data_IF_221881250788
#
_entry.id   IF_221881250788
#
_cell.length_a   1.000
_cell.length_b   1.000
_cell.length_c   1.000
_cell.angle_alpha   90.00
_cell.angle_beta   90.00
_cell.angle_gamma   90.00
#
_symmetry.space_group_name_H-M   'P 1'
#
loop_
_entity.id
_entity.type
_entity.pdbx_description
1 polymer ?
#
# COMPACT_ATOMS: atom_id res chain seq x y z
N UNK A 1 -18.01 -8.49 -9.85
CA UNK A 1 -16.85 -8.26 -10.40
C UNK A 1 -16.41 -8.91 -11.66
N UNK A 2 -15.46 -8.43 -12.48
CA UNK A 2 -14.83 -8.54 -13.99
C UNK A 2 -13.62 -9.45 -13.26
N UNK A 3 -13.45 -10.85 -13.98
CA UNK A 3 -12.79 -11.57 -13.74
C UNK A 3 -11.80 -12.18 -14.49
N UNK A 4 -10.75 -11.95 -14.63
CA UNK A 4 -9.85 -12.38 -15.82
C UNK A 4 -9.31 -13.77 -15.60
N UNK A 5 -9.32 -14.24 -16.71
CA UNK A 5 -8.43 -16.10 -16.74
C UNK A 5 -7.67 -15.97 -17.60
N UNK A 6 -6.59 -15.93 -16.83
CA UNK A 6 -5.32 -15.85 -17.11
C UNK A 6 -4.63 -17.44 -17.22
N UNK A 7 -4.09 -18.39 -18.62
CA UNK A 7 -3.34 -19.50 -18.44
C UNK A 7 -3.43 -19.66 -20.20
N UNK A 8 -2.65 -20.60 -20.56
CA UNK A 8 -2.33 -21.06 -21.51
C UNK A 8 -3.96 -21.49 -21.83
N UNK A 9 -4.41 -21.42 -23.66
CA UNK A 9 -5.39 -21.62 -24.13
C UNK A 9 -5.39 -23.25 -24.90
N UNK A 10 -4.47 -23.26 -25.49
CA UNK A 10 -4.76 -24.81 -26.40
C UNK A 10 -4.08 -25.75 -25.34
N UNK A 11 -5.08 -26.81 -25.41
CA UNK A 11 -5.08 -28.06 -24.66
C UNK A 11 -5.37 -28.26 -23.08
N UNK A 12 -6.11 -26.60 -22.74
CA UNK A 12 -6.41 -26.54 -21.39
C UNK A 12 -7.50 -25.72 -21.44
N UNK A 13 -8.27 -26.23 -22.44
CA UNK A 13 -9.65 -25.17 -22.44
C UNK A 13 -11.09 -26.29 -21.48
N UNK A 14 -10.40 -27.60 -21.25
CA UNK A 14 -11.41 -27.87 -20.04
C UNK A 14 -11.32 -27.67 -18.59
N UNK A 15 -9.83 -27.16 -18.32
CA UNK A 15 -9.67 -26.20 -17.26
C UNK A 15 -10.17 -24.60 -17.28
N UNK A 16 -10.16 -24.10 -18.35
CA UNK A 16 -9.92 -22.58 -18.34
C UNK A 16 -12.03 -22.75 -18.36
N UNK A 17 -12.73 -23.63 -19.22
CA UNK A 17 -14.51 -24.22 -19.09
C UNK A 17 -14.32 -24.46 -17.25
N UNK A 18 -13.86 -25.06 -16.52
CA UNK A 18 -14.09 -24.67 -15.54
C UNK A 18 -14.04 -24.03 -14.47
N UNK A 19 -12.98 -23.22 -14.83
CA UNK A 19 -12.77 -21.40 -13.99
C UNK A 19 -13.70 -20.56 -14.67
N UNK A 20 -14.08 -20.65 -15.79
CA UNK A 20 -15.36 -19.92 -16.40
C UNK A 20 -16.55 -20.46 -15.37
N UNK A 21 -16.90 -21.34 -15.64
CA UNK A 21 -18.02 -21.67 -15.08
C UNK A 21 -18.04 -21.86 -13.37
N UNK A 22 -16.87 -21.57 -12.64
CA UNK A 22 -16.77 -21.58 -11.24
C UNK A 22 -17.42 -19.86 -11.15
N UNK A 23 -16.66 -18.79 -11.83
CA UNK A 23 -16.86 -17.42 -11.94
C UNK A 23 -18.53 -17.14 -12.01
N UNK A 24 -18.91 -17.80 -13.05
CA UNK A 24 -20.09 -17.39 -13.41
C UNK A 24 -21.61 -17.96 -12.20
N UNK A 25 -20.81 -19.10 -12.11
CA UNK A 25 -22.06 -19.49 -9.94
C UNK A 25 -21.98 -18.97 -9.84
N UNK A 26 -21.23 -17.95 -9.48
CA UNK A 26 -21.07 -16.95 -8.39
C UNK A 26 -21.29 -15.44 -8.95
N UNK A 27 -22.53 -15.41 -9.92
CA UNK A 27 -22.31 -14.29 -10.92
C UNK A 27 -22.04 -13.10 -10.78
N UNK A 28 -20.83 -13.51 -11.07
CA UNK A 28 -19.41 -12.84 -11.96
C UNK A 28 -19.05 -12.41 -13.24
N UNK A 29 -18.51 -11.43 -13.99
CA UNK A 29 -18.16 -11.54 -15.51
C UNK A 29 -16.36 -11.97 -15.81
N UNK A 30 -16.50 -13.19 -16.27
CA UNK A 30 -15.53 -14.10 -16.57
C UNK A 30 -14.58 -13.23 -18.20
N UNK A 31 -14.22 -12.86 -17.94
CA UNK A 31 -13.18 -12.23 -18.93
C UNK A 31 -11.74 -13.15 -19.28
N UNK A 32 -11.76 -13.72 -20.64
CA UNK A 32 -11.17 -14.37 -21.32
C UNK A 32 -10.83 -13.92 -22.85
N UNK A 33 -10.00 -14.29 -23.24
CA UNK A 33 -9.13 -13.85 -24.16
C UNK A 33 -10.00 -14.43 -25.69
N UNK A 34 -10.33 -15.90 -25.47
CA UNK A 34 -11.85 -16.26 -26.22
C UNK A 34 -12.84 -15.51 -26.81
N UNK A 35 -13.06 -14.43 -25.95
CA UNK A 35 -14.36 -13.53 -25.82
C UNK A 35 -14.33 -12.53 -26.46
N UNK A 36 -12.88 -12.12 -26.52
CA UNK A 36 -12.24 -10.54 -27.34
C UNK A 36 -12.65 -10.57 -28.98
N UNK A 37 -13.64 -11.52 -29.73
CA UNK A 37 -14.00 -11.12 -30.92
C UNK A 37 -13.21 -10.73 -31.65
N UNK A 38 -13.34 -10.53 -33.19
CA UNK A 38 -13.03 -9.47 -34.35
C UNK A 38 -12.21 -8.27 -33.64
N UNK A 39 -11.28 -7.71 -33.68
CA UNK A 39 -10.68 -6.47 -33.05
C UNK A 39 -9.64 -6.06 -34.17
N UNK A 40 -9.75 -4.46 -34.19
CA UNK A 40 -8.63 -3.90 -35.02
C UNK A 40 -6.97 -3.68 -34.33
N UNK A 41 -7.19 -4.10 -33.42
CA UNK A 41 -6.37 -4.04 -32.01
C UNK A 41 -5.40 -5.52 -31.73
N UNK A 42 -4.19 -6.12 -31.96
CA UNK A 42 -3.71 -7.60 -31.80
C UNK A 42 -4.49 -7.94 -30.51
N UNK A 43 -4.62 -9.45 -30.91
CA UNK A 43 -4.97 -10.24 -29.19
C UNK A 43 -4.36 -9.64 -28.55
N UNK A 44 -2.78 -9.46 -27.97
CA UNK A 44 -2.14 -9.35 -27.06
C UNK A 44 -2.87 -7.70 -26.05
N UNK A 45 -2.50 -6.56 -27.00
CA UNK A 45 -3.23 -5.35 -26.99
C UNK A 45 -4.45 -5.23 -26.09
N UNK A 46 -5.69 -6.30 -26.61
CA UNK A 46 -6.78 -6.94 -26.52
C UNK A 46 -6.65 -7.58 -24.66
N UNK A 47 -5.89 -8.57 -24.84
CA UNK A 47 -5.93 -8.86 -23.72
C UNK A 47 -5.35 -8.52 -22.35
N UNK A 48 -4.41 -7.64 -22.68
CA UNK A 48 -3.82 -6.68 -21.40
C UNK A 48 -4.61 -5.49 -21.41
N UNK A 49 -5.60 -5.03 -22.08
CA UNK A 49 -6.65 -4.24 -21.65
C UNK A 49 -8.09 -4.68 -20.55
N UNK A 50 -8.04 -5.89 -21.27
CA UNK A 50 -9.45 -6.94 -20.55
C UNK A 50 -8.88 -6.90 -19.02
N UNK A 51 -7.54 -7.45 -19.11
CA UNK A 51 -7.11 -7.66 -17.86
C UNK A 51 -6.82 -6.36 -17.02
N UNK A 52 -6.23 -5.15 -17.47
CA UNK A 52 -6.22 -3.73 -16.89
C UNK A 52 -7.92 -3.51 -16.33
N UNK A 53 -9.04 -3.90 -17.20
CA UNK A 53 -10.35 -3.43 -16.68
C UNK A 53 -10.79 -4.77 -15.97
N UNK A 54 -10.22 -5.54 -15.54
CA UNK A 54 -10.90 -6.63 -14.69
C UNK A 54 -10.31 -5.96 -12.99
N UNK A 55 -11.31 -6.59 -11.97
CA UNK A 55 -11.02 -6.36 -10.51
C UNK A 55 -10.33 -7.64 -9.96
N UNK A 56 -10.02 -8.48 -10.61
CA UNK A 56 -9.40 -9.94 -9.79
C UNK A 56 -8.76 -10.57 -11.03
N UNK A 57 -7.38 -11.22 -10.98
CA UNK A 57 -7.23 -11.85 -11.77
C UNK A 57 -6.88 -13.76 -11.23
N UNK A 58 -8.04 -14.80 -11.74
CA UNK A 58 -7.36 -15.97 -11.73
C UNK A 58 -5.95 -16.33 -12.59
N UNK A 59 -5.13 -16.83 -12.04
CA UNK A 59 -3.94 -17.58 -13.01
C UNK A 59 -3.44 -19.02 -12.56
N UNK A 60 -4.07 -19.43 -13.86
CA UNK A 60 -4.02 -20.87 -13.63
C UNK A 60 -2.54 -21.36 -14.50
N UNK A 61 -1.46 -21.76 -13.69
CA UNK A 61 -0.47 -22.53 -14.15
C UNK A 61 -0.14 -24.07 -14.54
N UNK A 62 0.18 -24.48 -15.60
CA UNK A 62 -0.17 -26.08 -16.13
C UNK A 62 1.18 -26.66 -16.21
N UNK A 63 1.57 -27.52 -16.82
CA UNK A 63 2.38 -28.20 -17.52
C UNK A 63 3.54 -27.72 -18.20
N UNK A 64 2.93 -26.99 -19.43
CA UNK A 64 3.81 -25.58 -20.41
C UNK A 64 3.41 -24.52 -19.73
N UNK A 65 4.99 -23.60 -20.54
CA UNK A 65 4.85 -22.73 -20.66
C UNK A 65 4.32 -21.73 -21.62
N UNK A 66 3.96 -22.16 -22.94
CA UNK A 66 4.01 -22.16 -24.51
C UNK A 66 4.76 -21.18 -25.29
N UNK A 67 4.34 -20.64 -26.03
CA UNK A 67 5.30 -20.14 -26.87
C UNK A 67 5.66 -18.57 -26.50
N UNK A 68 6.69 -18.61 -26.65
CA UNK A 68 7.84 -17.02 -25.94
C UNK A 68 7.43 -16.29 -27.35
N UNK A 69 6.86 -14.82 -26.97
CA UNK A 69 6.57 -13.84 -27.52
C UNK A 69 7.86 -13.31 -28.09
N UNK A 70 8.10 -12.72 -29.33
CA UNK A 70 8.89 -11.96 -29.56
C UNK A 70 9.60 -10.43 -29.47
N UNK A 71 8.64 -10.31 -28.91
CA UNK A 71 8.82 -8.41 -28.24
C UNK A 71 9.50 -8.76 -26.69
N UNK A 72 8.63 -9.06 -26.34
CA UNK A 72 8.22 -9.28 -24.60
C UNK A 72 9.43 -10.46 -23.98
N UNK A 73 9.57 -11.06 -24.95
CA UNK A 73 10.49 -12.73 -24.82
C UNK A 73 9.94 -13.49 -23.65
N UNK A 74 8.84 -13.21 -23.10
CA UNK A 74 8.16 -14.07 -22.23
C UNK A 74 6.91 -14.57 -22.87
N UNK A 75 6.11 -15.57 -22.55
CA UNK A 75 4.49 -16.34 -22.52
C UNK A 75 3.77 -15.15 -22.72
N UNK A 76 2.12 -15.51 -23.10
CA UNK A 76 1.37 -14.35 -23.00
C UNK A 76 0.84 -14.47 -21.36
N UNK A 77 0.90 -15.86 -20.88
CA UNK A 77 0.60 -15.72 -19.62
C UNK A 77 1.53 -14.89 -18.47
N UNK A 78 2.82 -15.52 -18.78
CA UNK A 78 3.58 -14.66 -18.03
C UNK A 78 3.83 -13.56 -17.87
N UNK A 79 3.55 -12.56 -19.44
CA UNK A 79 3.45 -10.83 -18.81
C UNK A 79 1.95 -10.52 -18.71
N UNK A 80 1.02 -11.40 -18.97
CA UNK A 80 -0.16 -11.06 -18.23
C UNK A 80 -0.21 -10.92 -16.65
N UNK A 81 1.00 -12.26 -15.88
CA UNK A 81 1.21 -11.91 -14.70
C UNK A 81 2.09 -10.84 -13.98
N UNK A 82 3.15 -10.37 -15.20
CA UNK A 82 3.74 -8.91 -15.12
C UNK A 82 3.37 -8.17 -14.90
N UNK A 83 2.40 -7.68 -15.78
CA UNK A 83 1.66 -6.61 -15.87
C UNK A 83 0.62 -6.30 -14.59
N UNK A 84 -0.13 -7.37 -13.71
CA UNK A 84 -0.53 -7.30 -12.78
C UNK A 84 0.03 -7.28 -11.47
N UNK A 85 1.23 -7.97 -11.21
CA UNK A 85 1.54 -8.05 -10.46
C UNK A 85 2.05 -7.08 -9.13
N UNK A 86 1.34 -6.91 -7.86
CA UNK A 86 1.37 -5.90 -6.78
C UNK A 86 0.78 -4.96 -7.63
N UNK A 87 -0.49 -4.72 -8.33
CA UNK A 87 -1.36 -4.01 -8.88
C UNK A 87 -2.86 -4.63 -8.53
N UNK A 88 -3.25 -5.87 -8.39
CA UNK A 88 -4.31 -6.54 -8.49
C UNK A 88 -3.96 -7.64 -7.73
N UNK A 89 -5.50 -7.85 -7.00
CA UNK A 89 -6.00 -9.55 -6.60
C UNK A 89 -5.45 -10.57 -7.88
N UNK A 90 -4.44 -11.51 -7.61
CA UNK A 90 -4.08 -12.62 -7.93
C UNK A 90 -4.31 -13.95 -7.34
N UNK A 91 -5.73 -14.82 -7.65
CA UNK A 91 -5.48 -16.04 -7.13
C UNK A 91 -5.23 -17.59 -7.84
N UNK A 92 -3.85 -17.79 -7.21
CA UNK A 92 -2.98 -18.61 -7.89
C UNK A 92 -3.46 -20.18 -8.12
N UNK A 93 -3.71 -20.77 -8.96
CA UNK A 93 -3.69 -21.79 -9.23
C UNK A 93 -2.61 -23.15 -9.76
N UNK A 94 -2.27 -24.09 -9.16
CA UNK A 94 -1.20 -24.31 -9.84
C UNK A 94 -1.58 -26.04 -10.04
N UNK A 95 -1.17 -26.61 -11.53
CA UNK A 95 -1.71 -28.23 -11.50
C UNK A 95 -0.47 -28.98 -11.00
N UNK A 96 -0.56 -30.15 -10.14
CA UNK A 96 0.38 -30.40 -9.33
C UNK A 96 -0.24 -32.51 -10.41
N UNK A 97 1.55 -33.06 -9.89
CA UNK A 97 1.33 -34.22 -10.54
C UNK A 97 1.86 -34.12 -11.99
N UNK A 98 1.89 -33.39 -12.49
CA UNK A 98 2.67 -32.98 -14.09
C UNK A 98 4.19 -32.90 -14.35
N UNK A 99 4.76 -33.09 -14.99
CA UNK A 99 6.22 -32.06 -14.82
C UNK A 99 6.40 -31.55 -15.95
N UNK A 100 6.42 -30.12 -15.70
CA UNK A 100 6.98 -29.00 -15.93
C UNK A 100 7.74 -29.14 -16.87
N UNK A 101 7.75 -28.04 -18.18
CA UNK A 101 9.05 -27.72 -18.44
C UNK A 101 10.00 -26.95 -17.99
N UNK A 102 10.84 -26.62 -18.71
CA UNK A 102 11.90 -25.76 -17.44
C UNK A 102 11.44 -24.06 -17.46
N UNK A 103 10.79 -23.61 -18.54
CA UNK A 103 10.75 -22.09 -18.29
C UNK A 103 9.10 -22.34 -17.30
N UNK A 104 8.44 -23.07 -17.46
CA UNK A 104 7.29 -23.56 -16.67
C UNK A 104 8.03 -23.65 -15.20
N UNK A 105 8.44 -24.32 -15.24
CA UNK A 105 9.33 -24.68 -13.57
C UNK A 105 9.65 -23.24 -13.07
N UNK A 106 10.39 -22.49 -13.95
CA UNK A 106 11.13 -20.99 -13.19
C UNK A 106 9.76 -20.14 -13.40
N UNK A 107 9.08 -20.49 -14.24
CA UNK A 107 8.01 -19.48 -13.92
C UNK A 107 7.14 -19.79 -12.62
N UNK A 108 6.92 -20.51 -12.33
CA UNK A 108 6.04 -20.91 -11.24
C UNK A 108 6.89 -20.82 -9.82
N UNK A 109 7.71 -20.74 -9.85
CA UNK A 109 8.75 -20.83 -8.94
C UNK A 109 8.87 -19.14 -8.30
N UNK A 110 8.72 -17.91 -9.51
CA UNK A 110 9.12 -16.35 -9.72
C UNK A 110 7.52 -16.45 -8.70
N UNK A 111 6.71 -16.71 -9.42
CA UNK A 111 4.98 -16.38 -9.15
C UNK A 111 5.27 -16.74 -7.68
N UNK A 112 5.37 -18.33 -7.30
CA UNK A 112 5.49 -18.85 -5.93
C UNK A 112 5.90 -17.93 -4.72
N UNK A 113 7.33 -17.23 -5.33
CA UNK A 113 8.23 -16.77 -4.19
C UNK A 113 7.50 -14.86 -4.30
N UNK A 114 7.20 -14.44 -5.09
CA UNK A 114 6.20 -13.32 -5.03
C UNK A 114 4.74 -13.44 -4.27
N UNK A 115 4.70 -14.41 -4.01
CA UNK A 115 3.16 -14.53 -3.24
C UNK A 115 3.61 -15.16 -1.88
N UNK A 116 4.55 -14.81 -0.95
CA UNK A 116 4.38 -14.93 -0.08
C UNK A 116 3.16 -15.03 0.99
N UNK A 117 2.43 -16.23 0.96
CA UNK A 117 1.65 -16.22 1.83
C UNK A 117 -0.16 -16.24 1.70
N UNK A 118 -0.04 -15.97 -0.09
CA UNK A 118 -1.59 -15.73 -0.20
C UNK A 118 -2.00 -16.42 -1.50
N UNK A 119 -3.47 -17.29 -1.58
CA UNK A 119 -4.22 -17.70 -1.96
C UNK A 119 -3.31 -18.67 -3.20
N UNK A 120 -2.82 -19.17 -2.80
CA UNK A 120 -2.34 -20.63 -3.54
C UNK A 120 -2.71 -21.67 -3.51
N UNK A 121 -3.55 -22.76 -4.60
CA UNK A 121 -3.87 -24.02 -4.45
C UNK A 121 -3.87 -24.85 -5.66
N UNK A 122 -3.20 -26.18 -5.11
CA UNK A 122 -2.58 -27.03 -5.93
C UNK A 122 -4.15 -28.01 -6.92
N UNK A 123 -4.26 -28.20 -7.72
CA UNK A 123 -5.24 -28.68 -8.07
C UNK A 123 -4.34 -30.17 -9.75
N UNK A 124 -5.29 -31.13 -9.54
CA UNK A 124 -5.35 -32.00 -10.44
C UNK A 124 -6.04 -31.99 -11.84
N UNK A 125 -7.22 -32.11 -11.65
CA UNK A 125 -8.30 -32.08 -12.76
C UNK A 125 -9.31 -31.01 -12.62
N UNK A 126 -10.25 -30.48 -13.64
CA UNK A 126 -10.56 -29.68 -13.76
C UNK A 126 -11.89 -29.28 -12.42
N UNK A 127 -12.50 -30.29 -12.46
CA UNK A 127 -13.56 -30.40 -10.96
C UNK A 127 -12.76 -29.93 -10.20
N UNK A 128 -11.51 -30.17 -9.42
CA UNK A 128 -10.81 -29.78 -8.28
C UNK A 128 -10.76 -28.03 -8.37
N UNK A 129 -10.17 -27.77 -9.72
CA UNK A 129 -10.03 -26.46 -10.36
C UNK A 129 -10.86 -25.99 -9.69
N UNK A 130 -12.34 -26.28 -10.42
CA UNK A 130 -13.78 -25.42 -10.84
C UNK A 130 -14.09 -25.17 -9.18
N UNK A 131 -14.02 -26.18 -8.07
CA UNK A 131 -14.36 -25.85 -6.27
C UNK A 131 -13.25 -24.92 -5.93
N UNK A 132 -11.84 -25.24 -6.34
CA UNK A 132 -10.73 -24.43 -5.87
C UNK A 132 -10.98 -22.85 -6.11
N UNK A 133 -11.39 -22.63 -6.97
CA UNK A 133 -11.85 -21.16 -7.86
C UNK A 133 -13.11 -20.68 -7.30
N UNK A 134 -13.51 -21.51 -7.14
CA UNK A 134 -15.38 -20.78 -6.56
C UNK A 134 -15.05 -20.58 -4.83
N UNK A 135 -14.51 -21.62 -3.93
CA UNK A 135 -14.61 -21.06 -2.88
C UNK A 135 -12.98 -19.91 -3.02
N UNK A 136 -12.14 -19.97 -3.59
CA UNK A 136 -10.71 -18.62 -3.55
C UNK A 136 -11.51 -17.43 -4.03
N UNK A 137 -12.61 -17.19 -4.53
CA UNK A 137 -13.41 -15.71 -4.88
C UNK A 137 -14.34 -16.02 -4.17
N UNK A 138 -15.12 -17.21 -3.44
CA UNK A 138 -15.91 -16.68 -2.04
C UNK A 138 -15.39 -15.89 -1.00
N UNK A 139 -14.00 -16.87 -1.06
CA UNK A 139 -13.00 -16.03 0.40
C UNK A 139 -12.99 -14.92 0.06
N UNK A 140 -12.28 -14.17 -1.10
CA UNK A 140 -12.09 -12.67 -1.45
C UNK A 140 -13.13 -12.39 -1.18
N UNK A 141 -14.23 -12.58 -1.99
CA UNK A 141 -15.62 -11.32 -1.43
C UNK A 141 -15.96 -11.80 -0.21
N UNK A 142 -15.66 -12.50 0.95
CA UNK A 142 -15.66 -12.37 2.05
C UNK A 142 -14.46 -11.15 2.70
N UNK A 143 -13.78 -11.27 2.54
CA UNK A 143 -12.48 -10.90 3.10
C UNK A 143 -13.10 -9.45 2.45
N UNK A 144 -13.68 -9.02 1.08
CA UNK A 144 -13.64 -7.62 0.68
C UNK A 144 -15.12 -7.41 1.13
N UNK A 145 -16.24 -7.96 1.49
CA UNK A 145 -17.23 -7.59 1.98
C UNK A 145 -17.80 -6.59 2.55
N UNK A 146 -16.96 -5.53 2.92
CA UNK A 146 -17.05 -4.53 3.14
C UNK A 146 -18.17 -3.55 2.75
N UNK A 147 -18.79 -3.34 3.22
CA UNK A 147 -20.07 -2.61 2.74
C UNK A 147 -19.37 -1.04 1.93
N UNK A 148 -20.67 -0.68 0.96
CA UNK A 148 -20.24 0.71 0.59
C UNK A 148 -19.29 1.94 1.51
N UNK A 149 -17.76 2.04 0.99
CA UNK A 149 -17.51 3.08 1.67
C UNK A 149 -17.47 4.39 1.00
N UNK A 150 -17.98 5.59 2.56
CA UNK A 150 -18.00 7.08 1.82
C UNK A 150 -16.58 7.70 1.55
N UNK A 151 -15.76 7.75 0.22
CA UNK A 151 -15.01 8.60 0.27
C UNK A 151 -14.67 10.08 1.06
N UNK A 152 -16.00 10.47 1.06
CA UNK A 152 -15.87 11.93 1.84
C UNK A 152 -15.77 11.38 3.30
N UNK A 153 -16.22 10.91 4.00
CA UNK A 153 -16.15 9.86 5.22
C UNK A 153 -14.52 9.74 5.25
N UNK A 154 -14.14 9.09 4.77
CA UNK A 154 -12.65 8.30 4.83
C UNK A 154 -11.71 10.20 5.28
N UNK A 155 -11.83 10.49 4.69
CA UNK A 155 -11.04 11.69 4.15
C UNK A 155 -11.38 12.50 5.27
N UNK A 156 -12.49 12.82 5.59
CA UNK A 156 -13.07 13.39 6.91
C UNK A 156 -12.07 13.13 8.20
N UNK A 157 -12.67 11.52 8.36
CA UNK A 157 -11.75 10.94 9.42
C UNK A 157 -9.99 11.13 9.56
N UNK A 158 -9.14 10.61 8.25
CA UNK A 158 -8.25 10.90 8.09
C UNK A 158 -7.55 12.28 8.72
N UNK A 159 -8.70 13.53 8.30
CA UNK A 159 -8.04 14.88 8.54
C UNK A 159 -8.25 14.73 10.06
N UNK A 160 -9.27 14.97 10.41
CA UNK A 160 -9.77 14.70 11.90
C UNK A 160 -9.16 14.22 13.21
N UNK A 161 -8.44 12.84 12.80
CA UNK A 161 -7.09 12.58 13.10
C UNK A 161 -5.78 13.21 13.47
N UNK A 162 -5.68 14.35 12.64
CA UNK A 162 -4.53 15.00 12.92
C UNK A 162 -4.94 15.99 13.88
N UNK A 163 -3.48 16.05 14.68
CA UNK A 163 -4.05 17.42 15.75
C UNK A 163 -4.41 19.00 14.94
N UNK A 164 -5.02 19.65 15.61
CA UNK A 164 -5.61 20.87 15.43
C UNK A 164 -4.21 21.56 15.53
N UNK A 165 -4.23 22.35 14.68
CA UNK A 165 -3.38 23.41 14.41
C UNK A 165 -2.97 24.21 15.95
N UNK A 166 -1.79 23.59 16.35
CA UNK A 166 -1.31 24.01 17.60
C UNK A 166 -0.32 25.23 17.61
N UNK A 167 -0.18 26.67 17.77
CA UNK A 167 1.32 27.16 17.77
C UNK A 167 2.19 26.60 19.20
N UNK A 168 3.13 25.72 17.97
CA UNK A 168 4.44 25.44 18.93
C UNK A 168 5.15 26.33 19.49
N UNK A 169 5.36 26.80 20.76
CA UNK A 169 6.40 27.09 21.40
C UNK A 169 7.77 27.75 20.45
N UNK A 170 8.30 28.40 20.40
CA UNK A 170 9.46 29.04 19.53
C UNK A 170 10.70 28.13 19.50
N UNK A 171 10.57 27.16 20.05
CA UNK A 171 11.96 25.90 20.41
C UNK A 171 11.80 24.64 20.22
N UNK A 172 10.72 24.30 19.49
CA UNK A 172 10.76 22.65 19.33
C UNK A 172 10.88 22.68 18.00
N UNK A 173 11.53 21.23 17.40
CA UNK A 173 11.67 20.81 16.40
C UNK A 173 10.52 20.45 15.05
N UNK A 174 10.27 20.82 13.83
CA UNK A 174 9.31 20.74 13.48
C UNK A 174 9.03 19.02 13.18
N UNK A 175 7.62 18.96 13.39
CA UNK A 175 7.10 17.80 13.35
C UNK A 175 5.97 17.29 11.84
N UNK A 176 6.34 16.27 10.80
CA UNK A 176 5.47 15.98 10.68
C UNK A 176 4.38 14.90 10.88
N UNK A 177 2.98 15.21 10.87
CA UNK A 177 1.79 14.64 10.90
C UNK A 177 1.76 13.75 10.07
N UNK A 178 0.65 12.58 9.59
CA UNK A 178 0.83 11.52 9.03
C UNK A 178 -0.85 10.96 9.38
N UNK A 179 -1.70 10.77 8.99
CA UNK A 179 -2.77 10.11 9.76
C UNK A 179 -3.47 9.42 7.89
N UNK A 180 -3.06 7.80 8.19
CA UNK A 180 -3.40 6.95 7.69
C UNK A 180 -4.77 6.32 7.84
N UNK A 181 -5.89 5.97 7.51
CA UNK A 181 -7.41 6.11 8.12
C UNK A 181 -8.13 4.32 7.06
N UNK A 182 -7.95 3.36 6.92
CA UNK A 182 -8.63 2.53 6.47
C UNK A 182 -9.94 2.42 6.17
N UNK A 183 -10.68 1.68 4.64
CA UNK A 183 -11.95 1.35 4.61
C UNK A 183 -12.33 0.40 3.84
N UNK A 184 -13.48 0.11 4.20
CA UNK A 184 -14.54 0.47 4.87
C UNK A 184 -14.74 0.94 6.94
N UNK A 185 -14.92 1.46 6.82
CA UNK A 185 -14.91 1.58 8.28
C UNK A 185 -15.35 0.45 9.41
N UNK A 186 -14.33 -0.54 9.89
CA UNK A 186 -14.75 -1.82 10.51
C UNK A 186 -14.12 -1.70 11.85
N UNK A 187 -14.02 -2.43 13.07
CA UNK A 187 -13.23 -2.73 13.76
C UNK A 187 -12.46 -4.01 13.16
N UNK A 188 -10.78 -3.92 12.89
CA UNK A 188 -10.22 -4.75 12.89
C UNK A 188 -9.46 -5.45 13.95
N UNK A 189 -8.73 -4.81 14.85
CA UNK A 189 -8.36 -5.57 16.11
C UNK A 189 -9.76 -5.19 17.14
N UNK A 190 -9.41 -6.61 18.14
CA UNK A 190 -10.06 -6.52 19.51
C UNK A 190 -9.25 -5.68 20.53
N UNK A 191 -10.33 -5.32 21.46
CA UNK A 191 -9.05 -4.40 22.51
C UNK A 191 -8.26 -5.10 23.11
N UNK A 192 -8.70 -6.44 23.28
CA UNK A 192 -7.73 -7.35 24.39
C UNK A 192 -6.18 -7.62 22.74
N UNK A 193 -6.25 -7.64 21.94
CA UNK A 193 -5.48 -7.64 20.89
C UNK A 193 -4.76 -6.14 21.03
N UNK A 194 -5.38 -5.40 20.97
CA UNK A 194 -4.63 -3.87 20.72
C UNK A 194 -3.78 -3.64 22.28
N UNK A 195 -4.54 -4.08 23.26
CA UNK A 195 -3.98 -4.18 24.88
C UNK A 195 -2.92 -5.55 24.60
N UNK A 196 -2.91 -6.06 24.22
CA UNK A 196 -1.43 -7.41 23.99
C UNK A 196 -0.15 -6.90 23.78
N UNK A 197 0.65 -6.78 24.72
CA UNK A 197 2.32 -6.62 24.60
C UNK A 197 2.78 -7.31 22.94
N UNK A 198 2.08 -8.50 23.21
CA UNK A 198 3.16 -8.80 21.64
C UNK A 198 2.87 -7.68 20.36
N UNK A 199 1.29 -7.46 20.16
CA UNK A 199 1.24 -6.13 19.05
C UNK A 199 2.51 -5.05 19.50
N UNK A 200 2.12 -4.66 20.50
CA UNK A 200 3.26 -3.48 20.79
C UNK A 200 4.65 -3.91 20.55
N UNK A 201 5.25 -4.95 20.69
CA UNK A 201 6.56 -5.49 20.71
C UNK A 201 6.89 -5.27 19.15
N UNK A 202 5.46 -6.30 18.25
CA UNK A 202 6.05 -6.50 17.05
C UNK A 202 6.07 -5.01 16.66
N UNK A 203 5.30 -4.15 16.51
CA UNK A 203 5.38 -2.61 15.95
C UNK A 203 6.25 -2.03 15.98
N UNK A 204 7.23 -2.16 17.93
CA UNK A 204 8.17 -1.85 18.29
C UNK A 204 9.56 -2.15 17.23
N UNK A 205 9.55 -3.36 17.07
CA UNK A 205 10.01 -3.85 16.38
C UNK A 205 10.87 -3.90 14.86
N UNK A 206 9.50 -3.61 14.78
CA UNK A 206 9.20 -3.17 12.78
C UNK A 206 9.66 -1.64 12.86
N UNK A 207 9.57 -1.07 13.60
CA UNK A 207 9.95 0.84 13.86
C UNK A 207 11.38 1.05 14.11
N UNK A 208 11.75 0.35 14.42
CA UNK A 208 13.66 -0.11 15.23
C UNK A 208 14.78 -0.84 13.99
N UNK A 209 13.68 -2.04 13.42
CA UNK A 209 14.78 -2.54 12.36
C UNK A 209 13.75 -2.92 10.89
N UNK A 210 12.19 -2.28 10.65
CA UNK A 210 12.29 -2.38 9.19
C UNK A 210 13.24 -1.35 8.47
N UNK A 211 12.50 -1.75 6.84
CA UNK A 211 13.03 -0.53 6.83
C UNK A 211 11.42 0.05 5.55
N UNK A 212 11.02 1.31 6.03
CA UNK A 212 12.28 2.15 6.92
C UNK A 212 12.27 2.41 8.59
N UNK A 213 13.04 2.89 9.03
CA UNK A 213 13.38 3.05 10.74
C UNK A 213 13.29 3.58 11.00
N UNK A 214 11.60 4.42 11.95
CA UNK A 214 11.23 5.25 12.51
C UNK A 214 11.49 5.78 13.86
N UNK A 215 12.27 4.27 14.69
CA UNK A 215 12.81 4.51 16.26
C UNK A 215 14.28 4.67 15.94
N UNK A 216 14.98 5.42 16.83
CA UNK A 216 16.16 5.58 16.83
C UNK A 216 16.84 4.53 18.32
N UNK A 217 17.65 3.65 17.77
CA UNK A 217 17.88 2.41 18.76
C UNK A 217 18.34 2.99 20.37
N UNK A 218 18.76 4.20 20.05
CA UNK A 218 19.63 4.50 21.55
C UNK A 218 19.07 5.37 21.95
N UNK A 219 17.50 5.47 21.80
CA UNK A 219 16.68 6.45 22.48
C UNK A 219 15.50 4.84 23.23
N UNK A 220 14.85 5.52 23.93
CA UNK A 220 13.78 4.46 24.93
C UNK A 220 12.41 4.40 24.60
N UNK A 221 12.02 3.87 24.85
CA UNK A 221 10.21 4.06 24.28
C UNK A 221 9.44 3.86 25.32
N UNK A 222 8.34 4.70 25.49
CA UNK A 222 7.59 4.79 26.45
C UNK A 222 5.83 3.84 25.38
N UNK A 223 5.27 3.14 25.78
CA UNK A 223 3.70 2.75 24.87
C UNK A 223 2.92 2.08 26.02
N UNK A 224 1.84 2.91 25.97
CA UNK A 224 0.53 2.64 26.37
C UNK A 224 -0.88 2.39 25.58
N UNK A 225 -2.17 2.39 26.09
CA UNK A 225 -3.21 2.84 25.99
C UNK A 225 -3.54 3.98 26.00
N UNK A 226 -4.67 4.86 24.73
CA UNK A 226 -4.81 6.27 25.02
C UNK A 226 -5.91 6.11 24.37
N UNK A 227 -7.02 6.43 24.94
CA UNK A 227 -8.32 5.80 24.51
C UNK A 227 -8.79 4.76 23.92
N UNK A 228 -9.26 5.07 22.60
CA UNK A 228 -8.86 3.20 21.91
C UNK A 228 -7.96 2.74 21.03
N UNK A 229 -6.58 3.45 21.34
CA UNK A 229 -5.57 3.34 20.29
C UNK A 229 -4.11 2.97 21.25
N UNK A 230 -3.30 2.25 20.64
CA UNK A 230 -2.52 1.73 20.97
C UNK A 230 -1.36 2.94 20.88
N UNK A 231 -0.92 3.24 21.59
CA UNK A 231 0.87 4.15 21.05
C UNK A 231 2.06 3.57 21.32
N UNK A 232 2.99 4.13 20.73
CA UNK A 232 4.29 4.09 20.99
C UNK A 232 5.51 5.10 20.34
N UNK A 233 6.05 5.66 21.61
CA UNK A 233 6.60 6.87 21.77
C UNK A 233 7.91 6.98 21.69
N UNK A 234 8.63 8.12 21.58
CA UNK A 234 10.19 8.15 21.58
C UNK A 234 10.59 9.32 22.68
N UNK A 235 10.83 9.74 23.18
CA UNK A 235 11.39 10.95 23.98
C UNK A 235 12.19 12.09 22.71
N UNK A 236 11.32 12.91 22.54
CA UNK A 236 11.53 14.28 21.66
C UNK A 236 12.02 13.58 20.25
N UNK A 237 10.89 12.43 19.96
CA UNK A 237 11.45 11.76 18.56
C UNK A 237 9.93 11.23 18.01
N UNK A 238 10.03 10.50 17.13
CA UNK A 238 8.59 9.86 16.69
C UNK A 238 7.79 8.98 17.33
N UNK A 239 6.87 9.28 17.57
CA UNK A 239 5.17 8.94 17.39
C UNK A 239 4.34 8.19 17.08
N UNK A 240 3.65 6.16 17.43
CA UNK A 240 3.46 5.78 16.41
C UNK A 240 1.82 5.26 17.07
N UNK A 241 0.78 5.73 16.63
CA UNK A 241 -0.55 5.71 17.04
C UNK A 241 -1.25 4.44 15.81
N UNK A 242 -2.39 3.03 16.41
CA UNK A 242 -3.11 2.68 16.03
C UNK A 242 -4.39 2.04 16.72
N UNK A 243 -5.06 2.31 15.96
CA UNK A 243 -6.73 2.31 17.07
C UNK A 243 -7.21 1.19 16.38
N UNK A 244 -8.51 0.45 16.85
CA UNK A 244 -9.25 -0.63 16.72
C UNK A 244 -9.69 -0.64 15.47
N UNK A 245 -9.94 0.43 14.44
CA UNK A 245 -10.42 0.09 12.96
C UNK A 245 -8.58 -0.01 12.28
N UNK A 246 -7.86 -0.05 12.82
CA UNK A 246 -6.75 -0.33 12.34
C UNK A 246 -5.95 1.36 11.54
N UNK A 247 -6.47 2.63 12.45
CA UNK A 247 -6.36 3.99 12.00
C UNK A 247 -4.76 4.23 12.33
N UNK A 248 -3.93 4.67 11.56
CA UNK A 248 -2.43 4.64 11.93
C UNK A 248 -2.39 6.66 12.15
N UNK A 249 -1.98 7.04 13.30
CA UNK A 249 -1.49 8.32 13.37
C UNK A 249 0.43 8.52 13.43
N UNK A 250 1.10 9.07 12.81
CA UNK A 250 2.10 8.70 12.91
C UNK A 250 2.69 10.51 13.12
N UNK A 251 3.81 10.61 14.11
CA UNK A 251 4.01 11.71 14.35
C UNK A 251 6.03 11.84 14.57
N UNK A 252 6.53 12.38 13.11
CA UNK A 252 7.72 12.38 12.54
C UNK A 252 8.88 13.25 12.83
N UNK A 253 9.75 13.16 13.88
CA UNK A 253 10.57 14.54 13.03
C UNK A 253 10.87 14.38 12.23
N UNK A 254 10.82 15.94 11.62
CA UNK A 254 11.81 17.19 10.49
C UNK A 254 13.02 16.95 10.86
N UNK A 255 14.16 16.30 11.12
CA UNK A 255 15.89 16.47 10.95
C UNK A 255 16.51 16.31 9.74
N UNK A 256 17.18 17.38 9.77
CA UNK A 256 17.57 17.36 8.86
C UNK A 256 19.34 16.26 8.54
N UNK A 257 19.30 15.34 7.64
CA UNK A 257 20.78 14.48 7.74
C UNK A 257 21.70 14.70 6.68
N UNK A 258 22.82 15.41 6.86
CA UNK A 258 24.09 16.00 6.42
C UNK A 258 24.54 14.58 6.84
N UNK A 259 25.68 13.77 5.51
CA UNK A 259 26.32 12.40 5.77
C UNK A 259 26.22 11.28 6.76
N UNK A 260 24.88 11.53 7.17
CA UNK A 260 24.42 10.46 8.42
C UNK A 260 24.42 11.10 9.32
N UNK A 261 24.85 11.84 9.99
CA UNK A 261 24.56 12.61 11.13
C UNK A 261 23.39 13.62 11.32
N UNK A 262 22.54 13.71 12.16
CA UNK A 262 21.27 14.36 12.10
C UNK A 262 22.22 15.56 12.81
N UNK A 263 21.71 16.61 11.83
CA UNK A 263 22.23 17.96 12.30
C UNK A 263 20.61 18.52 13.14
N UNK A 264 20.62 19.47 13.26
CA UNK A 264 19.03 19.96 14.31
C UNK A 264 19.23 21.09 13.45
N UNK A 265 19.48 21.49 11.94
CA UNK A 265 19.32 22.45 11.34
C UNK A 265 17.62 22.88 10.75
N UNK A 266 16.51 21.89 11.01
CA UNK A 266 15.41 22.39 10.89
C UNK A 266 14.86 23.90 12.01
N UNK A 267 15.99 24.58 12.33
CA UNK A 267 15.72 25.64 13.45
C UNK A 267 15.94 27.09 12.30
N UNK A 268 15.64 26.57 10.57
CA UNK A 268 16.07 27.80 9.62
C UNK A 268 15.08 27.63 8.44
N UNK A 269 14.67 26.68 8.03
CA UNK A 269 13.66 25.93 7.25
C UNK A 269 13.71 24.75 7.06
N UNK A 270 12.04 24.32 6.49
CA UNK A 270 11.55 22.94 6.51
C UNK A 270 12.54 22.50 4.82
N UNK A 271 12.75 21.65 5.06
CA UNK A 271 13.76 20.89 3.67
C UNK A 271 12.50 20.18 2.82
N UNK A 272 12.46 20.33 1.93
CA UNK A 272 11.35 19.63 0.98
C UNK A 272 11.63 18.19 0.85
N UNK A 273 13.02 17.63 0.47
CA UNK A 273 13.38 16.31 0.76
C UNK A 273 13.14 15.60 1.81
N UNK A 274 13.69 16.20 3.13
CA UNK A 274 13.45 15.71 3.71
C UNK A 274 12.01 15.19 4.48
N UNK A 275 11.13 16.30 4.22
CA UNK A 275 9.73 16.18 3.65
C UNK A 275 9.21 14.56 3.36
N UNK A 276 9.35 14.81 2.06
CA UNK A 276 9.48 13.65 1.01
C UNK A 276 9.61 12.29 1.31
N UNK A 277 10.61 12.27 2.28
CA UNK A 277 11.75 11.05 2.86
C UNK A 277 10.60 10.51 4.43
N UNK A 278 10.50 11.54 4.79
CA UNK A 278 9.27 10.86 6.22
C UNK A 278 8.20 10.55 5.71
N UNK A 279 7.26 10.94 4.58
CA UNK A 279 5.97 10.99 4.06
C UNK A 279 6.27 9.53 3.98
N UNK A 280 7.23 9.24 2.76
CA UNK A 280 8.10 8.00 2.00
C UNK A 280 7.70 6.71 3.24
N UNK A 281 8.20 7.39 4.53
CA UNK A 281 9.12 6.25 5.88
C UNK A 281 7.36 6.38 6.27
N UNK A 282 6.34 7.33 6.36
CA UNK A 282 5.41 6.63 7.13
C UNK A 282 4.54 5.94 6.38
N UNK A 283 4.30 6.05 4.96
CA UNK A 283 3.77 4.83 4.12
C UNK A 283 3.83 4.09 3.91
N UNK A 284 5.31 3.72 4.04
CA UNK A 284 5.98 2.22 4.13
C UNK A 284 5.52 1.36 5.69
N UNK A 285 6.27 2.13 6.35
CA UNK A 285 5.99 1.54 7.82
C UNK A 285 3.88 1.54 7.71
N UNK A 286 2.95 2.34 7.44
CA UNK A 286 1.82 2.18 7.64
C UNK A 286 1.35 0.63 6.48
N UNK A 287 1.84 0.68 5.65
CA UNK A 287 1.51 -0.63 4.82
C UNK A 287 1.87 -1.43 5.39
N UNK A 288 3.15 -2.07 5.79
CA UNK A 288 3.56 -2.70 6.61
C UNK A 288 2.76 -3.43 8.21
N UNK A 289 2.43 -2.35 8.70
CA UNK A 289 1.93 -2.54 10.09
C UNK A 289 0.08 -2.99 9.28
N UNK A 290 -0.20 -2.22 8.51
CA UNK A 290 -1.57 -2.55 7.45
C UNK A 290 -2.03 -4.20 7.54
N UNK A 291 -0.92 -4.87 6.49
CA UNK A 291 -0.82 -5.76 6.58
C UNK A 291 -0.46 -7.15 7.21
N UNK A 292 -0.08 -6.34 8.44
CA UNK A 292 0.15 -7.49 9.85
C UNK A 292 -1.51 -7.17 10.63
N UNK A 293 -1.92 -6.88 10.76
CA UNK A 293 -3.37 -6.27 11.55
C UNK A 293 -4.22 -6.78 10.78
N UNK A 294 -4.11 -6.61 9.55
CA UNK A 294 -5.50 -6.55 8.64
C UNK A 294 -4.93 -7.76 7.36
N UNK A 295 -4.63 -9.08 7.95
CA UNK A 295 -3.91 -10.10 6.98
C UNK A 295 -5.18 -10.31 6.36
N UNK A 296 -6.20 -10.30 6.16
CA UNK A 296 -7.43 -10.38 5.52
C UNK A 296 -7.83 -9.62 4.67
N UNK A 297 -7.03 -8.32 4.62
CA UNK A 297 -7.59 -7.06 3.76
C UNK A 297 -9.01 -6.82 3.57
N UNK A 298 -9.38 -6.11 5.15
CA UNK A 298 -10.68 -5.97 5.04
C UNK A 298 -10.85 -4.62 4.57
N UNK A 299 -9.76 -3.87 4.99
CA UNK A 299 -9.74 -2.26 4.82
C UNK A 299 -9.16 -2.46 3.29
N UNK A 300 -10.21 -2.15 1.97
CA UNK A 300 -9.90 -1.71 1.02
C UNK A 300 -9.31 -0.66 -0.06
N UNK A 301 -9.78 0.54 0.88
CA UNK A 301 -8.99 1.91 0.74
C UNK A 301 -8.68 2.25 1.50
N UNK A 302 -7.97 3.53 0.73
CA UNK A 302 -6.88 4.30 2.58
C UNK A 302 -7.48 5.49 1.86
N UNK A 303 -7.82 6.59 2.97
CA UNK A 303 -7.48 8.00 2.82
C UNK A 303 -6.32 8.64 3.86
N UNK A 304 -5.32 9.04 3.13
CA UNK A 304 -4.46 9.78 4.03
C UNK A 304 -4.46 11.22 4.13
N UNK A 305 -3.74 11.70 5.37
CA UNK A 305 -4.23 13.33 5.84
C UNK A 305 -2.54 13.74 6.24
N UNK A 306 -1.93 14.47 5.84
CA UNK A 306 -0.73 15.03 6.21
C UNK A 306 -0.58 16.57 6.80
N UNK A 307 0.09 17.34 7.88
CA UNK A 307 -0.01 18.40 8.34
C UNK A 307 1.75 18.66 8.77
N UNK A 308 2.36 19.35 8.45
CA UNK A 308 3.36 20.05 9.46
C UNK A 308 3.16 20.94 10.76
N UNK A 309 3.57 20.19 11.98
CA UNK A 309 3.84 21.50 12.96
C UNK A 309 5.03 22.05 13.11
N UNK A 310 5.34 23.46 13.13
CA UNK A 310 6.20 24.15 12.72
C UNK A 310 6.42 25.93 13.45
N UNK A 311 7.27 26.13 14.02
CA UNK A 311 7.31 27.81 14.14
C UNK A 311 6.69 28.44 12.68
N UNK A 312 6.02 29.40 13.03
CA UNK A 312 5.37 30.23 12.14
C UNK A 312 6.63 30.99 11.10
N UNK A 313 7.42 31.32 11.47
CA UNK A 313 8.55 31.71 10.79
C UNK A 313 9.18 30.65 10.15
N UNK A 314 8.92 29.78 10.38
CA UNK A 314 10.13 28.54 9.30
C UNK A 314 9.40 28.70 7.45
N UNK A 315 10.63 29.22 7.22
CA UNK A 315 10.50 28.85 4.89
C UNK A 315 10.56 27.91 4.74
N UNK A 316 9.76 27.25 3.60
CA UNK A 316 10.50 26.49 2.75
C UNK A 316 11.45 26.47 1.61
N UNK A 317 12.54 25.25 1.57
CA UNK A 317 13.58 24.84 0.88
C UNK A 317 13.73 23.59 0.32
N UNK A 318 14.04 23.94 -1.10
CA UNK A 318 14.61 22.54 -1.61
C UNK A 318 15.96 22.49 -0.72
N UNK A 319 17.14 20.80 -0.92
CA UNK A 319 17.83 21.11 -0.49
C UNK A 319 19.30 21.34 -1.18
N UNK A 320 18.94 21.96 -2.21
CA UNK A 320 19.76 22.98 -2.98
C UNK A 320 19.71 24.00 -3.10
N UNK A 321 19.32 24.79 -2.34
CA UNK A 321 18.79 26.40 -2.20
C UNK A 321 19.65 26.23 -0.93
N UNK A 322 18.97 25.36 0.00
CA UNK A 322 20.03 24.39 1.15
C UNK A 322 22.01 24.86 1.41
N UNK A 323 22.23 24.20 0.67
CA UNK A 323 23.48 24.32 0.08
C UNK A 323 24.07 25.64 -0.40
N UNK A 324 23.30 25.77 -1.30
CA UNK A 324 23.68 27.35 -1.99
C UNK A 324 23.90 28.40 -0.93
N UNK A 325 23.18 28.76 0.30
CA UNK A 325 23.17 29.58 1.48
C UNK A 325 23.15 28.64 2.49
N UNK A 326 23.80 27.92 3.14
CA UNK A 326 23.99 27.08 4.38
C UNK A 326 23.93 28.13 5.70
N UNK A 327 23.84 29.42 5.40
CA UNK A 327 23.91 30.17 6.70
C UNK A 327 22.70 30.81 7.09
N UNK A 328 21.84 31.10 5.89
CA UNK A 328 20.70 31.62 5.74
C UNK A 328 19.09 30.63 6.36
N UNK A 329 19.01 31.79 6.89
CA UNK A 329 17.44 30.95 7.20
C UNK A 329 16.83 31.32 6.47
N UNK A 330 15.54 30.59 5.85
CA UNK A 330 13.95 30.99 5.15
C UNK A 330 12.96 31.56 6.39
N UNK A 331 12.55 32.55 6.28
CA UNK A 331 11.63 32.99 7.35
C UNK A 331 10.60 33.26 6.21
N UNK A 332 9.05 33.29 7.41
CA UNK A 332 7.91 33.15 6.40
C UNK A 332 7.26 34.78 7.10
N UNK A 333 7.15 35.61 6.00
CA UNK A 333 6.82 37.06 6.38
C UNK A 333 5.22 37.09 6.51
N UNK A 334 4.34 36.33 6.42
CA UNK A 334 2.89 36.10 6.96
C UNK A 334 2.54 35.64 7.55
N UNK A 335 1.24 35.88 8.24
CA UNK A 335 0.46 35.67 9.79
C UNK A 335 -0.10 34.02 9.34
N UNK A 336 -0.08 32.79 9.83
CA UNK A 336 -0.40 31.60 9.98
C UNK A 336 -2.18 31.79 8.99
N UNK A 337 -2.07 31.35 7.98
CA UNK A 337 -3.58 31.05 7.44
C UNK A 337 -3.66 29.62 8.06
N UNK A 338 -5.03 29.47 8.77
CA UNK A 338 -5.03 28.00 9.03
C UNK A 338 -4.44 26.75 8.40
N UNK A 339 -3.45 26.17 8.67
CA UNK A 339 -2.96 24.85 8.24
C UNK A 339 -4.33 23.77 7.60
N UNK A 340 -4.57 24.02 6.41
CA UNK A 340 -5.39 22.81 6.00
C UNK A 340 -4.50 21.69 6.31
N UNK A 341 -4.98 20.68 6.61
CA UNK A 341 -4.78 18.86 6.31
C UNK A 341 -4.66 19.20 4.44
N UNK A 342 -3.47 18.12 4.12
CA UNK A 342 -3.36 18.02 2.67
C UNK A 342 -3.98 16.62 2.73
N UNK A 343 -5.13 16.15 1.89
CA UNK A 343 -5.70 14.86 2.10
C UNK A 343 -5.57 13.79 -0.02
N UNK A 344 -5.48 12.90 0.73
CA UNK A 344 -5.60 11.78 -0.84
C UNK A 344 -6.35 10.78 0.03
N UNK A 345 -6.98 9.68 -1.35
CA UNK A 345 -7.27 8.80 -1.01
C UNK A 345 -6.95 7.49 -2.38
N UNK A 346 -7.03 6.49 -2.51
CA UNK A 346 -6.75 5.43 -2.99
C UNK A 346 -7.27 4.12 -2.62
N UNK A 347 -6.83 3.18 -3.27
CA UNK A 347 -7.15 1.53 -2.93
C UNK A 347 -5.75 1.80 -1.93
N UNK A 348 -6.33 0.47 -1.30
CA UNK A 348 -5.19 -0.06 -0.14
C UNK A 348 -3.57 -0.20 -0.78
N UNK A 349 -3.37 -0.87 -1.97
CA UNK A 349 -2.51 -1.18 -2.75
C UNK A 349 -1.69 -0.49 -3.19
N UNK A 350 -1.99 0.59 -2.68
CA UNK A 350 -1.12 2.32 -3.27
C UNK A 350 -0.12 2.54 -2.02
N UNK A 351 -0.31 1.82 -1.02
CA UNK A 351 0.53 2.28 -0.23
C UNK A 351 1.89 1.20 -0.10
N UNK A 352 1.85 0.46 -1.55
CA UNK A 352 3.19 -0.54 -1.61
C UNK A 352 3.80 0.03 -2.97
N UNK A 353 2.90 0.17 -4.14
CA UNK A 353 3.30 0.20 -5.17
C UNK A 353 2.82 1.65 -5.78
N UNK A 354 2.49 2.48 -5.08
CA UNK A 354 2.45 3.94 -5.63
C UNK A 354 3.31 4.39 -4.30
N UNK A 355 3.86 4.25 -3.21
CA UNK A 355 4.43 5.61 -2.15
C UNK A 355 5.01 6.54 -2.32
N UNK A 356 5.92 6.32 -3.75
CA UNK A 356 6.47 7.79 -3.90
C UNK A 356 5.05 9.07 -4.44
N UNK A 357 4.34 8.19 -5.50
CA UNK A 357 3.36 9.36 -5.91
C UNK A 357 2.19 9.88 -4.90
N UNK A 358 2.12 8.80 -3.73
CA UNK A 358 1.37 9.43 -2.72
C UNK A 358 2.06 9.98 -1.90
N UNK A 359 3.43 10.64 -1.65
CA UNK A 359 4.47 11.23 -1.15
C UNK A 359 4.36 12.32 -1.95
N UNK A 360 4.63 12.45 -2.97
CA UNK A 360 4.14 13.66 -3.83
C UNK A 360 2.82 14.10 -3.63
N UNK A 361 1.60 13.62 -3.59
CA UNK A 361 0.27 14.17 -3.96
C UNK A 361 0.13 14.99 -2.92
N UNK A 362 0.52 14.38 -1.53
CA UNK A 362 0.81 15.31 -0.35
C UNK A 362 1.90 16.10 -0.17
N UNK A 363 2.70 16.17 -0.55
CA UNK A 363 3.87 16.90 -0.39
C UNK A 363 3.51 18.41 -1.49
N UNK A 364 3.16 18.17 -2.33
CA UNK A 364 2.81 19.58 -3.20
C UNK A 364 2.26 20.67 -2.38
N UNK A 365 0.80 20.10 -2.15
CA UNK A 365 -0.19 21.13 -1.11
C UNK A 365 0.60 21.42 -0.20
N UNK A 366 1.11 20.99 0.86
CA UNK A 366 1.87 21.18 1.97
C UNK A 366 3.39 22.36 1.43
N UNK A 367 4.26 21.90 0.22
CA UNK A 367 4.79 23.17 -0.28
C UNK A 367 4.18 24.56 -0.52
N UNK A 368 2.81 24.36 -1.15
CA UNK A 368 2.00 25.70 -1.37
C UNK A 368 2.07 26.12 0.14
N UNK A 369 1.38 25.72 0.89
CA UNK A 369 1.06 26.27 1.90
C UNK A 369 1.94 27.29 2.97
N UNK A 370 3.17 26.56 2.78
CA UNK A 370 4.84 26.63 3.15
C UNK A 370 5.40 27.81 1.92
N UNK A 371 5.20 28.27 1.23
CA UNK A 371 5.85 28.72 0.47
C UNK A 371 4.86 30.25 0.30
N UNK A 372 3.89 30.42 0.07
CA UNK A 372 3.08 31.10 0.34
C UNK A 372 3.46 32.33 1.54
#
# INVERSE_FOLDING_TARGET
>A
MKIFISSLITGYEPLRAAARSAVEVLRHEPVMAEDFGARPTSPQVACLQGLRDSDVVVLILCDRYGYVQGRSGVSPTHEEYLEVRGKKPILMFVQEGVEYDEQQAQFVSEAQSWQQGHFRAGFKTADELKDLVTRAIHDYQLANAAGPFDTAALLKAAADLLPKAHRISHSGSPMLHVAIVGGPSQRILRPAELEATALAESLHQQALFGAPRLFTPSKGINFGIEGSALFLEQEYGARIQVDECGSLLLRLPLEHSENGRRQNFGMFALIEEDVVRELGSAIAYAASTLDRIDSTQRLTHIALAACIEASDHLGWRTQAEQDASPNSGAMRMGGVQEQSATQVDRPRAALRFEAHTLAEDLMVPLRRQWKN
#
